data_IF_674849787920
#
_entry.id   IF_674849787920
#
_cell.length_a   1.000
_cell.length_b   1.000
_cell.length_c   1.000
_cell.angle_alpha   90.00
_cell.angle_beta   90.00
_cell.angle_gamma   90.00
#
_symmetry.space_group_name_H-M   'P 1'
#
loop_
_entity.id
_entity.type
_entity.pdbx_description
1 polymer ?
#
# COMPACT_ATOMS: atom_id res chain seq x y z
N UNK A 1 4.26 -7.00 -11.01
CA UNK A 1 4.79 -6.71 -12.34
C UNK A 1 5.35 -7.15 -13.30
N UNK A 2 6.79 -7.29 -13.40
CA UNK A 2 7.89 -7.83 -14.64
C UNK A 2 7.32 -9.31 -14.79
N UNK A 3 6.84 -10.11 -13.78
CA UNK A 3 6.14 -11.54 -14.18
C UNK A 3 4.66 -11.89 -15.10
N UNK A 4 4.31 -10.22 -15.17
CA UNK A 4 3.08 -10.25 -15.83
C UNK A 4 3.17 -10.12 -17.29
N UNK A 5 4.62 -9.53 -17.53
CA UNK A 5 4.51 -9.41 -19.02
C UNK A 5 6.01 -10.31 -19.57
N UNK A 6 5.95 -12.02 -18.97
CA UNK A 6 6.76 -12.57 -18.91
C UNK A 6 8.09 -12.50 -19.25
N UNK A 7 8.53 -11.35 -17.82
CA UNK A 7 9.66 -10.94 -17.67
C UNK A 7 10.44 -10.24 -19.31
N UNK A 8 9.67 -9.99 -20.03
CA UNK A 8 9.90 -9.11 -21.05
C UNK A 8 10.50 -7.30 -20.80
N UNK A 9 11.39 -6.98 -20.38
CA UNK A 9 12.14 -5.57 -20.44
C UNK A 9 11.28 -4.77 -21.64
N UNK A 10 11.45 -4.77 -22.23
CA UNK A 10 10.75 -4.40 -23.61
C UNK A 10 9.32 -3.58 -23.63
N UNK A 11 8.37 -5.08 -23.08
CA UNK A 11 6.82 -4.69 -22.58
C UNK A 11 6.65 -4.28 -21.26
N UNK A 12 7.30 -4.68 -20.45
CA UNK A 12 7.50 -4.09 -18.72
C UNK A 12 7.42 -2.77 -19.12
N UNK A 13 8.41 -1.98 -20.08
CA UNK A 13 8.47 -0.42 -20.25
C UNK A 13 7.30 0.00 -20.60
N UNK A 14 6.77 -0.95 -22.11
CA UNK A 14 5.76 -0.56 -22.81
C UNK A 14 4.74 -0.23 -21.63
N UNK A 15 4.18 -0.96 -20.98
CA UNK A 15 3.22 -1.64 -20.38
C UNK A 15 3.25 -0.93 -18.93
N UNK A 16 4.29 -0.39 -18.75
CA UNK A 16 4.78 0.13 -17.23
C UNK A 16 3.22 0.71 -16.72
N UNK A 17 2.56 1.24 -17.20
CA UNK A 17 1.27 2.01 -16.41
C UNK A 17 0.40 1.50 -16.35
N UNK A 18 0.37 0.30 -16.72
CA UNK A 18 -1.05 -0.79 -16.57
C UNK A 18 -0.76 -1.55 -15.65
N UNK A 19 0.82 -2.18 -15.61
CA UNK A 19 1.07 -2.91 -14.72
C UNK A 19 0.81 -2.64 -13.26
N UNK A 20 -0.08 -4.25 -12.40
CA UNK A 20 -0.69 -3.46 -11.24
C UNK A 20 0.37 -4.84 -10.62
N UNK A 21 -0.39 -4.70 -9.14
CA UNK A 21 0.13 -5.74 -8.20
C UNK A 21 -1.45 -5.50 -7.51
N UNK A 22 -2.34 -6.14 -7.97
CA UNK A 22 -4.10 -6.48 -8.01
C UNK A 22 -4.21 -6.84 -6.26
N UNK A 23 -5.13 -6.55 -5.30
CA UNK A 23 -5.40 -7.20 -4.21
C UNK A 23 -6.02 -8.58 -4.07
N UNK A 24 -6.06 -9.26 -3.04
CA UNK A 24 -6.82 -10.49 -3.43
C UNK A 24 -8.12 -10.69 -3.59
N UNK A 25 -8.56 -11.40 -4.32
CA UNK A 25 -10.15 -11.77 -4.79
C UNK A 25 -10.65 -11.67 -3.14
N UNK A 26 -12.71 -11.53 -3.62
CA UNK A 26 -12.92 -11.00 -2.24
C UNK A 26 -13.47 -13.10 -1.79
N UNK A 27 -13.56 -13.60 -2.17
CA UNK A 27 -13.40 -15.69 -2.02
C UNK A 27 -12.04 -15.11 -0.57
N UNK A 28 -11.43 -14.91 -0.80
CA UNK A 28 -10.85 -15.02 0.99
C UNK A 28 -11.02 -14.06 1.88
N UNK A 29 -12.16 -13.22 1.92
CA UNK A 29 -12.18 -12.01 3.08
C UNK A 29 -11.13 -11.28 3.25
N UNK A 30 -11.00 -12.02 4.71
CA UNK A 30 -9.74 -11.14 5.39
C UNK A 30 -8.95 -12.18 5.52
N UNK A 31 -9.05 -13.24 5.15
CA UNK A 31 -7.61 -14.49 5.39
C UNK A 31 -6.36 -13.86 4.41
N UNK A 32 -5.42 -15.03 4.97
CA UNK A 32 -4.46 -14.55 4.19
C UNK A 32 -4.65 -15.82 2.52
N UNK A 33 -4.08 -14.86 1.61
CA UNK A 33 -4.42 -15.34 -0.14
C UNK A 33 -3.20 -16.15 -0.24
N UNK A 34 -3.39 -17.26 -0.98
CA UNK A 34 -2.18 -17.77 -1.67
C UNK A 34 -1.31 -16.84 -2.44
N UNK A 35 0.26 -17.28 -2.49
CA UNK A 35 1.45 -16.49 -2.98
C UNK A 35 0.33 -15.73 -4.33
N UNK A 36 0.15 -16.47 -5.23
CA UNK A 36 -0.17 -16.23 -6.96
C UNK A 36 -1.51 -15.56 -6.64
N UNK A 37 -2.61 -15.19 -5.59
CA UNK A 37 -3.89 -14.74 -5.58
C UNK A 37 -3.86 -13.92 -4.56
N UNK A 38 -3.18 -12.75 -4.79
CA UNK A 38 -2.86 -11.40 -3.93
C UNK A 38 -1.83 -12.17 -2.80
N UNK A 39 -1.52 -12.77 -2.05
CA UNK A 39 -0.51 -13.20 -1.25
C UNK A 39 0.73 -12.28 -1.24
N UNK A 40 1.45 -11.73 -2.56
CA UNK A 40 2.07 -10.86 -2.69
C UNK A 40 2.27 -9.69 -1.83
N UNK A 41 0.65 -9.12 -2.66
CA UNK A 41 -0.06 -8.02 -2.19
C UNK A 41 -0.05 -7.74 -0.65
N UNK A 42 -0.79 -8.44 0.17
CA UNK A 42 -0.65 -8.27 1.29
C UNK A 42 0.87 -8.21 2.49
N UNK A 43 1.60 -9.10 1.44
CA UNK A 43 3.17 -8.55 2.02
C UNK A 43 3.69 -7.43 1.43
N UNK A 44 3.26 -6.89 0.21
CA UNK A 44 4.30 -5.60 0.27
C UNK A 44 3.28 -4.64 1.33
N UNK A 45 1.60 -4.74 0.96
CA UNK A 45 1.35 -3.66 1.87
C UNK A 45 1.53 -3.81 3.29
N UNK A 46 2.20 -5.01 3.95
CA UNK A 46 2.50 -5.06 5.32
C UNK A 46 3.88 -4.41 5.16
N UNK A 47 4.92 -4.43 4.23
CA UNK A 47 5.81 -3.54 4.38
C UNK A 47 5.74 -2.32 4.21
N UNK A 48 4.83 -2.08 3.35
CA UNK A 48 4.43 -0.44 2.95
C UNK A 48 4.21 0.33 4.62
N UNK A 49 3.41 -0.24 5.25
CA UNK A 49 2.69 -0.11 6.68
C UNK A 49 3.90 0.33 7.33
N UNK A 50 4.61 -0.77 7.77
CA UNK A 50 5.66 -0.90 8.48
C UNK A 50 6.81 0.73 8.04
N UNK A 51 7.34 0.68 7.07
CA UNK A 51 7.60 1.73 6.26
C UNK A 51 7.08 3.32 6.54
N UNK A 52 5.66 3.76 6.52
CA UNK A 52 5.06 4.93 6.44
C UNK A 52 5.10 4.88 8.05
N UNK A 53 5.29 3.71 8.75
CA UNK A 53 4.67 4.17 10.12
C UNK A 53 6.49 4.40 10.68
N UNK A 54 7.18 3.92 10.63
CA UNK A 54 8.65 4.22 10.99
C UNK A 54 9.04 5.49 10.72
N UNK A 55 8.63 6.01 9.40
CA UNK A 55 8.79 7.34 8.73
C UNK A 55 8.08 8.17 9.59
N UNK A 56 6.73 8.31 10.04
CA UNK A 56 5.72 8.66 10.57
C UNK A 56 6.65 8.98 12.84
N UNK A 57 7.03 7.76 12.91
CA UNK A 57 7.98 7.28 14.08
C UNK A 57 9.19 8.76 14.15
N UNK A 58 9.95 8.70 12.55
CA UNK A 58 11.47 9.30 11.99
C UNK A 58 10.82 10.65 12.39
N UNK A 59 10.06 11.14 11.73
CA UNK A 59 9.71 12.64 11.90
C UNK A 59 9.62 13.20 12.86
N UNK A 60 8.71 11.95 14.27
CA UNK A 60 8.84 12.88 15.41
C UNK A 60 10.21 12.76 16.28
N UNK A 61 10.75 12.00 16.22
CA UNK A 61 11.93 11.99 17.23
C UNK A 61 13.02 13.07 16.29
N UNK A 62 12.81 13.24 15.19
CA UNK A 62 13.84 14.32 14.60
C UNK A 62 13.34 15.80 15.55
N UNK A 63 12.24 15.85 15.41
CA UNK A 63 11.43 17.26 15.86
C UNK A 63 11.71 17.06 17.59
N UNK A 64 11.80 16.13 18.25
CA UNK A 64 12.01 16.27 19.14
C UNK A 64 14.20 16.62 19.60
N UNK A 65 14.51 15.97 18.47
CA UNK A 65 16.16 15.77 18.89
C UNK A 65 16.49 17.12 18.88
N UNK A 66 15.85 18.10 18.11
CA UNK A 66 16.25 19.37 17.11
C UNK A 66 15.26 20.30 18.19
N UNK A 67 14.41 19.93 19.72
CA UNK A 67 13.52 20.44 19.96
C UNK A 67 12.54 21.45 19.09
N UNK A 68 12.37 21.43 18.12
CA UNK A 68 11.07 22.14 17.57
C UNK A 68 9.68 22.09 17.86
N UNK A 69 9.05 22.27 17.14
CA UNK A 69 7.12 21.98 17.26
C UNK A 69 7.33 20.86 16.35
N UNK A 70 5.72 20.05 16.75
CA UNK A 70 5.88 18.79 16.32
C UNK A 70 4.54 19.19 15.00
N UNK A 71 4.54 20.57 14.55
CA UNK A 71 3.40 20.34 13.38
C UNK A 71 3.39 19.73 11.84
N UNK A 72 5.01 19.45 11.77
CA UNK A 72 5.33 18.39 10.41
C UNK A 72 4.53 16.88 10.85
N UNK A 73 4.82 16.57 12.19
CA UNK A 73 4.61 15.62 12.51
C UNK A 73 3.25 14.98 12.48
N UNK A 74 2.50 15.93 12.65
CA UNK A 74 0.61 16.36 12.84
C UNK A 74 0.22 16.42 11.58
N UNK A 75 0.62 17.33 10.89
CA UNK A 75 0.46 16.93 9.01
C UNK A 75 0.27 15.95 8.35
N UNK A 76 1.55 15.15 8.94
CA UNK A 76 1.85 13.68 8.42
C UNK A 76 0.75 12.81 8.99
N UNK A 77 0.72 12.70 10.03
CA UNK A 77 -0.24 11.65 10.80
C UNK A 77 -1.75 11.58 10.29
N UNK A 78 -1.86 13.28 10.15
CA UNK A 78 -3.65 13.30 9.36
C UNK A 78 -3.31 12.44 7.85
N UNK A 79 -2.30 12.66 7.18
CA UNK A 79 -2.01 12.02 5.71
C UNK A 79 -2.33 10.24 6.21
N UNK A 80 -1.37 10.34 6.80
CA UNK A 80 -1.27 8.44 7.20
C UNK A 80 -2.50 8.43 7.83
N UNK A 81 -3.26 8.98 8.68
CA UNK A 81 -4.35 8.28 9.02
C UNK A 81 -5.73 8.12 7.41
N UNK A 82 -5.69 8.94 6.46
CA UNK A 82 -6.34 8.77 5.40
C UNK A 82 -5.88 7.52 4.42
N UNK A 83 -4.57 7.38 4.59
CA UNK A 83 -3.54 6.16 3.79
C UNK A 83 -4.36 4.91 4.94
N UNK A 84 -4.25 5.04 6.10
CA UNK A 84 -4.88 3.67 7.01
C UNK A 84 -6.62 3.48 6.81
N UNK A 85 -7.24 4.66 6.76
CA UNK A 85 -8.49 4.45 6.23
C UNK A 85 -8.61 3.88 4.93
N UNK A 86 -8.31 4.35 3.95
CA UNK A 86 -8.52 3.59 2.51
C UNK A 86 -7.99 2.13 2.36
N UNK A 87 -6.83 1.74 2.86
CA UNK A 87 -5.88 0.35 3.12
C UNK A 87 -5.97 -0.39 4.42
N UNK A 88 -6.62 -0.44 4.95
CA UNK A 88 -7.05 -0.99 6.33
C UNK A 88 -8.44 -1.01 7.15
N UNK A 89 -8.43 -0.16 7.45
CA UNK A 89 -10.00 0.15 8.30
C UNK A 89 -10.86 -0.31 7.51
N UNK A 90 -11.03 0.58 6.17
CA UNK A 90 -11.93 -0.09 5.44
C UNK A 90 -12.56 -1.75 4.95
N UNK A 91 -11.36 -2.10 4.42
CA UNK A 91 -11.09 -3.24 3.96
C UNK A 91 -11.99 -4.07 5.78
N UNK A 92 -11.19 -3.91 6.80
CA UNK A 92 -11.14 -4.28 7.56
C UNK A 92 -13.23 -4.64 8.03
N UNK A 93 -13.55 -3.45 8.03
CA UNK A 93 -14.99 -2.76 7.95
C UNK A 93 -16.18 -3.56 7.28
N UNK A 94 -15.44 -3.76 5.61
CA UNK A 94 -16.07 -4.45 4.44
C UNK A 94 -16.15 -5.91 4.88
N UNK A 95 -15.21 -6.37 5.71
CA UNK A 95 -14.59 -8.01 5.60
C UNK A 95 -13.99 -8.58 4.25
N UNK A 96 -13.54 -7.38 3.82
CA UNK A 96 -12.52 -8.27 2.45
C UNK A 96 -11.08 -6.94 2.12
N UNK A 97 -10.11 -8.06 1.62
CA UNK A 97 -9.30 -7.46 1.34
C UNK A 97 -8.86 -7.18 -0.07
N UNK A 98 -10.06 -7.16 -0.75
CA UNK A 98 -10.42 -6.86 -2.39
C UNK A 98 -10.73 -5.49 -2.29
N UNK A 99 -11.05 -4.75 -1.39
CA UNK A 99 -11.18 -3.46 -1.16
C UNK A 99 -10.04 -2.42 -1.14
N UNK A 100 -9.29 -2.93 -0.99
CA UNK A 100 -7.81 -2.08 -0.77
C UNK A 100 -7.30 -1.89 -2.37
N UNK A 101 -6.62 -0.07 -2.22
CA UNK A 101 -5.76 0.34 -3.85
C UNK A 101 -5.44 -0.53 -4.22
N UNK A 102 -4.98 -0.76 -5.29
CA UNK A 102 -4.09 -1.77 -6.16
C UNK A 102 -2.42 -1.07 -6.05
N UNK A 103 -1.54 -1.35 -6.58
CA UNK A 103 -0.20 -1.28 -6.49
C UNK A 103 -0.14 -0.71 -7.81
N UNK A 104 -0.74 0.10 -8.60
CA UNK A 104 0.12 0.04 -9.81
C UNK A 104 -0.29 1.73 -10.78
N UNK A 105 0.36 2.41 -11.65
CA UNK A 105 -0.21 4.21 -12.23
C UNK A 105 -1.68 4.31 -12.68
N UNK A 106 -1.89 3.39 -13.61
CA UNK A 106 -2.98 3.50 -13.48
C UNK A 106 -4.53 2.91 -12.82
N UNK A 107 -4.11 1.27 -12.24
CA UNK A 107 -4.76 0.64 -11.77
C UNK A 107 -4.87 1.60 -10.45
N UNK A 108 -4.17 1.87 -9.85
CA UNK A 108 -4.94 3.09 -8.45
C UNK A 108 -5.32 4.19 -8.81
N UNK A 109 -5.80 4.46 -10.09
CA UNK A 109 -6.75 5.54 -11.10
C UNK A 109 -8.17 5.32 -10.90
N UNK A 110 -8.06 3.68 -11.12
CA UNK A 110 -9.32 2.92 -11.65
C UNK A 110 -10.27 2.57 -10.64
N UNK A 111 -9.60 2.53 -9.62
CA UNK A 111 -10.22 2.07 -7.65
C UNK A 111 -10.98 3.28 -7.24
#
# INVERSE_FOLDING_TARGET
>A
MLAQVNWSIPEFLRQLFWLALEPPSPQYGLRMPPLNDGGWFIIASFFLLVSVMTWLLRTYLLAAGHKMGKHVFWAYASAVWLFLVLGLFRPILMGSWSEMVPYGIFPHLDW
#
